data_IF_350328815354
#
_entry.id   IF_350328815354
#
_cell.length_a   1.000
_cell.length_b   1.000
_cell.length_c   1.000
_cell.angle_alpha   90.00
_cell.angle_beta   90.00
_cell.angle_gamma   90.00
#
_symmetry.space_group_name_H-M   'P 1'
#
loop_
_entity.id
_entity.type
_entity.pdbx_description
1 polymer ?
#
# COMPACT_ATOMS: atom_id res chain seq x y z
N UNK A 1 25.31 -23.74 -21.64
CA UNK A 1 24.87 -22.34 -21.11
C UNK A 1 24.37 -22.99 -19.91
N UNK A 2 24.25 -22.20 -18.37
CA UNK A 2 23.90 -22.88 -17.30
C UNK A 2 22.52 -23.02 -17.36
N UNK A 3 21.73 -23.60 -17.22
CA UNK A 3 20.57 -23.75 -16.95
C UNK A 3 19.75 -23.69 -15.50
N UNK A 4 20.90 -22.74 -14.80
CA UNK A 4 20.14 -22.63 -13.22
C UNK A 4 19.96 -20.99 -12.73
N UNK A 5 18.76 -20.68 -11.81
CA UNK A 5 18.45 -19.60 -11.61
C UNK A 5 19.69 -19.34 -10.83
N UNK A 6 19.52 -18.26 -11.48
CA UNK A 6 20.37 -17.39 -10.46
C UNK A 6 19.92 -17.02 -9.29
N UNK A 7 20.79 -17.51 -8.33
CA UNK A 7 20.31 -16.80 -6.82
C UNK A 7 21.36 -16.00 -5.76
N UNK A 8 20.52 -14.79 -5.74
CA UNK A 8 21.70 -14.10 -4.75
C UNK A 8 21.04 -14.18 -3.07
N UNK A 9 21.99 -15.16 -2.09
CA UNK A 9 21.28 -15.41 -0.89
C UNK A 9 19.87 -15.80 -1.42
N UNK A 10 18.88 -15.70 -0.61
CA UNK A 10 17.17 -15.81 -0.89
C UNK A 10 16.42 -15.73 -2.14
N UNK A 11 17.01 -15.17 -2.58
CA UNK A 11 16.18 -14.03 -3.58
C UNK A 11 16.43 -14.93 -5.43
N UNK A 12 15.59 -15.44 -5.93
CA UNK A 12 16.04 -15.67 -7.07
C UNK A 12 16.18 -14.52 -8.10
N UNK A 13 16.63 -14.22 -9.22
CA UNK A 13 16.44 -13.06 -10.21
C UNK A 13 15.96 -13.59 -11.31
N UNK A 14 15.14 -12.61 -11.66
CA UNK A 14 13.77 -12.97 -12.84
C UNK A 14 14.13 -11.71 -13.79
N UNK A 15 15.18 -11.96 -15.35
CA UNK A 15 15.44 -10.59 -15.83
C UNK A 15 13.95 -10.60 -17.10
N UNK A 16 13.65 -9.13 -17.22
CA UNK A 16 12.24 -8.75 -17.64
C UNK A 16 12.81 -8.04 -18.78
N UNK A 17 12.71 -7.38 -19.94
CA UNK A 17 12.90 -6.56 -21.23
C UNK A 17 11.57 -5.96 -21.07
N UNK A 18 11.95 -4.75 -20.67
CA UNK A 18 10.42 -3.69 -20.75
C UNK A 18 10.42 -2.96 -22.11
N UNK A 19 11.44 -2.69 -23.17
CA UNK A 19 11.83 -1.93 -24.68
C UNK A 19 13.51 -2.65 -25.14
N UNK A 20 12.93 -2.34 -26.47
CA UNK A 20 14.48 -3.19 -27.19
C UNK A 20 15.38 -2.64 -26.84
N UNK A 21 16.17 -3.36 -25.80
CA UNK A 21 17.23 -3.28 -25.55
C UNK A 21 17.51 -2.76 -23.67
N UNK A 22 16.40 -2.65 -23.01
CA UNK A 22 16.34 -2.10 -21.87
C UNK A 22 15.73 -3.20 -21.12
N UNK A 23 16.75 -4.14 -20.07
CA UNK A 23 16.59 -5.46 -19.23
C UNK A 23 16.17 -4.36 -17.70
N UNK A 24 15.72 -4.83 -16.93
CA UNK A 24 15.09 -4.76 -15.75
C UNK A 24 15.38 -6.51 -14.94
N UNK A 25 15.29 -6.02 -13.65
CA UNK A 25 15.59 -7.41 -12.76
C UNK A 25 14.49 -7.64 -11.94
N UNK A 26 13.68 -8.44 -11.66
CA UNK A 26 12.62 -8.44 -9.93
C UNK A 26 13.37 -9.63 -9.29
N UNK A 27 13.31 -9.34 -8.48
CA UNK A 27 14.22 -10.08 -6.94
C UNK A 27 13.21 -10.81 -6.49
N UNK A 28 13.08 -12.35 -6.34
CA UNK A 28 11.34 -12.91 -5.78
C UNK A 28 12.12 -14.25 -4.33
N UNK A 29 11.63 -13.57 -3.49
CA UNK A 29 11.65 -14.87 -2.58
C UNK A 29 10.50 -15.06 -1.92
N UNK A 30 10.80 -16.57 -2.14
CA UNK A 30 9.89 -17.55 -1.37
C UNK A 30 9.32 -17.09 0.09
N UNK A 31 8.14 -16.99 0.24
CA UNK A 31 7.58 -16.77 1.74
C UNK A 31 6.70 -17.84 1.99
N UNK A 32 6.04 -19.16 1.29
CA UNK A 32 5.39 -20.18 1.66
C UNK A 32 5.49 -20.77 0.58
N UNK A 33 4.96 -22.09 0.32
CA UNK A 33 4.75 -22.78 -0.89
C UNK A 33 3.92 -22.28 -2.27
N UNK A 34 3.25 -21.39 -1.83
CA UNK A 34 1.99 -20.32 -2.32
C UNK A 34 2.60 -19.24 -2.77
N UNK A 35 3.30 -18.58 -1.45
CA UNK A 35 3.29 -17.54 -1.56
C UNK A 35 4.42 -16.74 -2.39
N UNK A 36 4.78 -15.71 -3.39
CA UNK A 36 6.24 -15.39 -3.28
C UNK A 36 5.85 -13.49 -3.30
N UNK A 37 7.23 -13.38 -2.60
CA UNK A 37 7.62 -12.12 -2.67
C UNK A 37 8.43 -11.47 -3.65
N UNK A 38 7.80 -10.40 -4.25
CA UNK A 38 8.43 -9.90 -5.51
C UNK A 38 8.97 -8.66 -5.05
N UNK A 39 10.24 -8.29 -5.33
CA UNK A 39 11.10 -6.65 -4.95
C UNK A 39 11.61 -6.29 -6.34
N UNK A 40 11.76 -4.62 -6.71
CA UNK A 40 12.18 -3.95 -7.45
C UNK A 40 11.25 -3.96 -8.76
N UNK A 41 10.22 -3.77 -8.26
CA UNK A 41 9.11 -3.69 -9.42
C UNK A 41 9.07 -1.69 -9.98
N UNK A 42 9.50 -1.56 -11.62
CA UNK A 42 9.50 -0.44 -11.56
C UNK A 42 8.18 0.79 -11.56
N UNK A 43 7.92 1.72 -11.05
CA UNK A 43 7.03 2.29 -10.57
C UNK A 43 6.08 2.89 -11.57
N UNK A 44 6.45 2.02 -12.82
CA UNK A 44 5.05 2.92 -14.12
C UNK A 44 4.15 1.53 -14.17
N UNK A 45 4.55 0.26 -13.78
CA UNK A 45 3.52 -0.74 -13.62
C UNK A 45 1.99 -0.76 -12.57
N UNK A 46 1.51 -1.40 -13.38
CA UNK A 46 -0.12 -1.14 -12.48
C UNK A 46 -0.55 -2.72 -12.41
N UNK A 47 -1.78 -2.91 -10.93
CA UNK A 47 -1.83 -4.18 -10.66
C UNK A 47 -2.23 -4.90 -11.49
N UNK A 48 -2.59 -4.53 -12.74
CA UNK A 48 -3.42 -5.45 -13.32
C UNK A 48 -2.32 -6.08 -14.94
N UNK A 49 -1.58 -5.02 -15.31
CA UNK A 49 -0.34 -5.36 -15.82
C UNK A 49 0.35 -6.45 -15.11
N UNK A 50 0.87 -5.95 -13.70
CA UNK A 50 1.43 -7.05 -13.22
C UNK A 50 0.87 -8.62 -13.10
N UNK A 51 -0.48 -8.56 -12.72
CA UNK A 51 -1.31 -9.26 -12.36
C UNK A 51 -1.41 -11.18 -13.99
N UNK A 52 -1.27 -10.21 -15.35
CA UNK A 52 -1.18 -10.54 -16.51
C UNK A 52 -0.05 -11.38 -16.02
N UNK A 53 0.95 -10.65 -16.26
CA UNK A 53 2.49 -11.08 -16.17
C UNK A 53 2.59 -12.68 -15.02
N UNK A 54 2.02 -12.30 -13.10
CA UNK A 54 1.99 -13.40 -12.90
C UNK A 54 1.68 -14.44 -13.21
N UNK A 55 0.15 -14.39 -14.03
CA UNK A 55 -0.62 -14.89 -14.40
C UNK A 55 0.18 -16.21 -15.28
N UNK A 56 1.03 -16.38 -16.21
CA UNK A 56 1.75 -16.41 -17.23
C UNK A 56 2.69 -17.80 -16.31
N UNK A 57 2.90 -17.74 -14.69
CA UNK A 57 3.65 -18.58 -14.13
C UNK A 57 2.39 -20.07 -13.50
N UNK A 58 1.47 -19.23 -13.43
CA UNK A 58 -0.36 -19.86 -13.20
C UNK A 58 -1.35 -19.82 -12.39
N UNK A 59 -2.32 -20.05 -12.10
CA UNK A 59 -3.30 -19.12 -11.58
C UNK A 59 -3.14 -18.58 -10.24
N UNK A 60 -3.45 -17.34 -10.21
CA UNK A 60 -3.42 -16.56 -9.22
C UNK A 60 -4.55 -16.06 -8.25
N UNK A 61 -4.35 -16.41 -7.19
CA UNK A 61 -5.19 -16.23 -6.27
C UNK A 61 -5.54 -14.62 -5.23
N UNK A 62 -4.40 -14.60 -5.02
CA UNK A 62 -4.03 -12.97 -4.55
C UNK A 62 -2.89 -12.46 -5.15
N UNK A 63 -3.09 -11.18 -5.26
CA UNK A 63 -1.73 -9.90 -5.58
C UNK A 63 -1.94 -9.00 -5.58
N UNK A 64 -1.15 -8.38 -4.18
CA UNK A 64 -0.86 -6.74 -3.59
C UNK A 64 -0.13 -6.15 -4.10
N UNK A 65 -0.07 -5.75 -4.33
CA UNK A 65 1.02 -4.24 -5.23
C UNK A 65 1.17 -3.22 -3.71
N UNK A 66 2.28 -3.18 -3.45
CA UNK A 66 2.84 -1.87 -2.71
C UNK A 66 3.68 -0.93 -3.79
N UNK A 67 2.89 0.22 -4.26
CA UNK A 67 3.60 0.93 -5.00
C UNK A 67 4.54 1.95 -4.27
N UNK A 68 4.30 1.88 -3.41
CA UNK A 68 5.29 2.49 -2.07
C UNK A 68 7.11 2.16 -2.03
N UNK A 69 6.61 0.31 -1.34
CA UNK A 69 8.19 -0.03 -1.21
C UNK A 69 8.67 -1.06 -2.93
N UNK A 70 7.54 -0.58 -3.44
CA UNK A 70 8.32 -1.28 -5.20
C UNK A 70 7.98 -2.97 -5.04
N UNK A 71 7.23 -3.09 -4.21
CA UNK A 71 7.08 -4.68 -4.39
C UNK A 71 5.57 -5.43 -4.48
N UNK A 72 5.63 -6.48 -4.99
CA UNK A 72 4.13 -7.69 -5.18
C UNK A 72 4.53 -8.62 -4.35
N UNK A 73 3.27 -8.91 -3.47
CA UNK A 73 3.15 -10.44 -3.13
C UNK A 73 2.04 -10.80 -3.88
N UNK A 74 2.54 -12.26 -4.31
CA UNK A 74 1.26 -12.85 -5.32
C UNK A 74 1.33 -14.27 -4.92
N UNK A 75 -0.01 -14.68 -4.44
CA UNK A 75 -0.29 -16.21 -3.86
C UNK A 75 -1.25 -17.00 -4.96
N UNK A 76 -0.39 -17.90 -5.22
CA UNK A 76 -0.69 -18.99 -6.54
C UNK A 76 -1.79 -19.91 -5.78
N UNK A 77 -2.32 -20.56 -6.47
CA UNK A 77 -3.48 -21.47 -6.30
C UNK A 77 -2.91 -23.19 -6.37
N UNK A 78 -1.85 -23.30 -7.24
CA UNK A 78 -1.04 -24.14 -7.33
C UNK A 78 0.25 -23.85 -6.43
N UNK A 79 1.06 -25.10 -6.09
CA UNK A 79 2.16 -24.88 -5.66
C UNK A 79 3.13 -24.92 -6.57
N UNK A 80 3.45 -25.67 -8.06
CA UNK A 80 3.91 -25.39 -8.95
C UNK A 80 4.15 -24.12 -9.71
N UNK A 81 3.12 -23.43 -9.61
CA UNK A 81 3.32 -22.26 -10.23
C UNK A 81 4.18 -21.25 -9.44
N UNK A 82 4.33 -20.98 -8.14
CA UNK A 82 5.05 -20.41 -7.03
C UNK A 82 6.75 -20.98 -7.07
N UNK A 83 6.90 -22.14 -7.58
CA UNK A 83 8.03 -23.06 -7.84
C UNK A 83 8.60 -22.31 -9.43
N UNK A 84 7.55 -22.65 -10.04
CA UNK A 84 7.81 -22.08 -11.50
C UNK A 84 8.80 -20.74 -11.46
N UNK A 85 8.43 -19.93 -10.79
CA UNK A 85 8.26 -18.38 -10.69
C UNK A 85 9.44 -18.31 -9.83
N UNK A 86 10.28 -19.20 -9.30
CA UNK A 86 11.22 -19.22 -8.38
C UNK A 86 12.36 -20.39 -8.87
N UNK A 87 12.24 -20.88 -9.90
CA UNK A 87 13.11 -22.16 -10.73
C UNK A 87 13.30 -21.18 -11.95
N UNK A 88 12.94 -19.53 -12.48
CA UNK A 88 13.47 -19.74 -13.40
C UNK A 88 14.45 -19.04 -13.88
N UNK A 89 15.30 -20.11 -15.49
CA UNK A 89 16.35 -19.62 -15.99
C UNK A 89 16.84 -18.31 -16.00
N UNK A 90 18.41 -17.85 -15.19
CA UNK A 90 19.15 -16.72 -15.79
C UNK A 90 19.08 -16.37 -17.27
N UNK A 91 18.80 -17.11 -17.98
CA UNK A 91 19.18 -17.14 -19.42
C UNK A 91 17.64 -16.45 -20.00
N UNK A 92 16.82 -16.65 -19.65
CA UNK A 92 15.22 -16.63 -20.16
C UNK A 92 15.03 -14.66 -19.37
N UNK A 93 14.53 -14.08 -20.28
CA UNK A 93 14.02 -12.72 -19.96
C UNK A 93 12.87 -13.09 -20.20
N UNK A 94 12.31 -11.99 -19.41
CA UNK A 94 10.30 -12.06 -20.01
C UNK A 94 10.35 -10.50 -20.70
N UNK A 95 9.11 -10.62 -21.42
CA UNK A 95 9.06 -9.75 -22.08
C UNK A 95 7.78 -8.66 -21.12
N UNK A 96 7.95 -7.67 -21.10
CA UNK A 96 7.11 -6.93 -19.79
C UNK A 96 6.75 -5.40 -20.27
N UNK A 97 6.25 -5.10 -20.72
CA UNK A 97 5.99 -3.60 -21.80
C UNK A 97 5.32 -3.12 -20.73
N UNK A 98 5.99 -1.61 -20.38
CA UNK A 98 4.73 -0.83 -20.02
C UNK A 98 3.97 -0.27 -20.11
N UNK A 99 2.82 -0.21 -19.80
CA UNK A 99 1.38 0.56 -20.06
C UNK A 99 2.00 1.46 -20.36
N UNK A 100 1.27 2.37 -21.82
CA UNK A 100 1.63 3.76 -22.36
C UNK A 100 0.53 4.48 -21.19
N UNK A 101 1.38 5.13 -20.58
CA UNK A 101 0.48 6.00 -19.73
C UNK A 101 0.46 7.41 -20.62
N UNK A 102 -1.04 8.02 -20.46
CA UNK A 102 -1.47 9.14 -21.16
C UNK A 102 -0.85 10.56 -20.32
N UNK A 103 -0.15 11.31 -20.76
CA UNK A 103 -0.29 12.45 -20.38
C UNK A 103 -1.53 12.89 -19.44
N UNK A 104 -2.69 12.73 -19.71
CA UNK A 104 -3.68 13.16 -18.61
C UNK A 104 -3.56 12.12 -17.58
N UNK A 105 -3.26 10.62 -17.59
CA UNK A 105 -2.88 9.62 -16.14
C UNK A 105 -1.81 9.98 -15.28
N UNK A 106 -1.17 10.90 -16.31
CA UNK A 106 0.26 10.95 -15.46
C UNK A 106 0.23 12.54 -14.26
N UNK A 107 -1.17 13.38 -15.10
CA UNK A 107 -1.61 14.47 -14.52
C UNK A 107 -2.15 14.06 -13.48
N UNK A 108 -3.69 13.15 -13.75
CA UNK A 108 -4.29 12.31 -12.87
C UNK A 108 -3.24 11.96 -11.54
N UNK A 109 -2.50 11.02 -11.56
CA UNK A 109 -1.90 10.43 -11.04
C UNK A 109 -1.05 11.06 -9.66
N UNK A 110 -0.39 12.65 -10.73
CA UNK A 110 0.48 13.51 -9.69
C UNK A 110 -0.59 14.11 -8.84
N UNK A 111 -1.86 14.74 -9.47
CA UNK A 111 -3.14 15.38 -8.63
C UNK A 111 -3.41 14.53 -7.63
N UNK A 112 -3.19 13.13 -7.54
CA UNK A 112 -3.73 12.10 -6.63
C UNK A 112 -2.88 12.27 -5.07
N UNK A 113 -1.69 12.68 -6.03
CA UNK A 113 -0.34 12.00 -4.81
C UNK A 113 0.02 13.80 -4.43
N UNK A 114 -0.20 14.68 -4.58
CA UNK A 114 -0.11 16.14 -3.59
C UNK A 114 -1.38 17.40 -3.85
N UNK A 115 -2.55 16.62 -4.47
CA UNK A 115 -3.77 17.45 -4.42
C UNK A 115 -4.89 16.94 -4.05
N UNK A 116 -5.33 16.23 -2.93
CA UNK A 116 -6.37 16.11 -2.73
C UNK A 116 -7.64 16.91 -2.39
N UNK A 117 -9.15 16.16 -2.84
CA UNK A 117 -9.46 16.91 -3.55
C UNK A 117 -10.16 18.05 -1.94
N UNK A 118 -10.52 18.82 -2.09
CA UNK A 118 -10.95 20.00 -0.84
C UNK A 118 -12.43 19.35 -0.21
N UNK A 119 -13.03 19.30 -1.71
CA UNK A 119 -14.43 18.31 -0.66
C UNK A 119 -14.48 17.12 0.30
N UNK A 120 -13.64 15.91 0.09
CA UNK A 120 -13.49 14.74 0.58
C UNK A 120 -12.89 15.46 2.08
N UNK A 121 -11.63 16.29 1.84
CA UNK A 121 -10.67 16.42 2.84
C UNK A 121 -11.55 17.31 3.83
N UNK A 122 -12.79 18.02 3.53
CA UNK A 122 -13.94 19.32 4.42
C UNK A 122 -14.44 17.86 5.40
N UNK A 123 -14.97 17.25 4.43
CA UNK A 123 -16.13 15.84 4.71
C UNK A 123 -15.28 15.08 6.14
N UNK A 124 -13.80 14.94 5.80
CA UNK A 124 -13.22 13.91 6.76
C UNK A 124 -12.79 15.06 8.06
N UNK A 125 -12.59 16.25 7.49
CA UNK A 125 -12.07 17.04 8.91
C UNK A 125 -13.56 17.27 9.45
N UNK A 126 -14.48 17.30 9.36
CA UNK A 126 -15.84 17.37 9.65
C UNK A 126 -16.33 15.87 10.44
N UNK A 127 -16.12 14.80 9.88
CA UNK A 127 -16.23 13.57 10.71
C UNK A 127 -14.99 13.72 11.76
N UNK A 128 -14.13 14.10 11.57
CA UNK A 128 -13.14 13.62 12.65
C UNK A 128 -13.40 14.73 14.10
N UNK A 129 -13.64 16.08 13.24
CA UNK A 129 -14.39 16.90 14.60
C UNK A 129 -15.77 16.37 15.54
N UNK A 130 -16.34 15.72 14.64
CA UNK A 130 -17.91 15.23 15.00
C UNK A 130 -17.51 13.87 16.08
N UNK A 131 -16.56 13.16 15.81
CA UNK A 131 -15.91 12.21 16.62
C UNK A 131 -15.51 12.76 18.28
N UNK A 132 -14.11 13.56 17.70
CA UNK A 132 -13.76 14.17 18.97
C UNK A 132 -14.79 14.64 19.99
N UNK A 133 -15.44 15.70 19.51
CA UNK A 133 -16.59 16.24 19.91
C UNK A 133 -17.20 15.07 21.02
N UNK A 134 -18.32 14.16 20.25
CA UNK A 134 -18.96 12.58 21.04
C UNK A 134 -17.68 12.19 22.07
N UNK A 135 -16.83 11.94 21.65
CA UNK A 135 -15.62 11.36 22.48
C UNK A 135 -15.42 12.33 23.86
N UNK A 136 -15.23 13.77 23.63
CA UNK A 136 -14.63 14.68 24.65
C UNK A 136 -16.53 14.56 25.46
N UNK A 137 -17.52 14.70 24.75
CA UNK A 137 -18.51 14.72 25.73
C UNK A 137 -19.06 13.79 26.54
N UNK A 138 -18.49 12.37 26.21
CA UNK A 138 -18.94 10.97 26.41
C UNK A 138 -17.74 10.85 27.23
N UNK A 139 -16.92 11.34 27.85
CA UNK A 139 -16.17 11.59 28.66
C UNK A 139 -16.18 12.41 29.80
N UNK A 140 -17.23 13.59 29.74
CA UNK A 140 -17.55 14.36 30.55
C UNK A 140 -18.71 13.91 31.18
N UNK A 141 -19.42 12.96 30.80
CA UNK A 141 -20.46 11.94 31.48
C UNK A 141 -20.83 11.08 32.68
N UNK A 142 -19.48 10.86 32.73
CA UNK A 142 -18.86 9.45 33.65
C UNK A 142 -18.65 9.88 35.16
N UNK A 143 -18.79 11.44 35.25
CA UNK A 143 -18.00 11.45 36.60
C UNK A 143 -18.79 12.52 37.51
N UNK A 144 -20.65 12.46 37.05
CA UNK A 144 -21.50 13.28 37.78
C UNK A 144 -22.04 12.10 39.01
N UNK A 145 -21.03 11.19 39.54
CA UNK A 145 -21.68 10.97 41.31
C UNK A 145 -20.42 11.09 41.68
N UNK A 146 -20.15 12.22 42.16
CA UNK A 146 -20.16 12.50 43.66
C UNK A 146 -20.12 13.76 44.25
N UNK A 147 -20.48 14.31 45.23
CA UNK A 147 -21.19 15.72 46.10
C UNK A 147 -19.65 16.61 45.93
N UNK A 148 -19.64 17.57 45.46
CA UNK A 148 -19.27 18.55 46.93
C UNK A 148 -20.06 20.08 46.72
N UNK A 149 -20.52 20.84 47.83
CA UNK A 149 -21.22 22.16 47.62
C UNK A 149 -20.90 23.23 47.66
N UNK A 150 -21.16 23.55 45.86
CA UNK A 150 -20.51 25.12 46.27
C UNK A 150 -21.43 25.99 46.49
N UNK A 151 -20.55 26.40 48.10
CA UNK A 151 -21.08 27.76 48.43
C UNK A 151 -20.67 29.00 47.51
N UNK A 152 -21.39 29.65 46.61
CA UNK A 152 -21.35 31.09 46.47
C UNK A 152 -21.49 31.69 47.69
N UNK A 153 -20.37 32.41 47.22
CA UNK A 153 -20.01 33.54 48.45
C UNK A 153 -20.59 34.85 48.21
N UNK A 154 -21.47 35.55 48.24
CA UNK A 154 -21.96 36.71 48.15
C UNK A 154 -20.91 37.66 48.80
N UNK A 155 -20.83 38.92 47.62
CA UNK A 155 -20.15 39.96 48.01
C UNK A 155 -20.62 41.13 48.42
N UNK A 156 -19.39 41.62 49.41
CA UNK A 156 -19.48 42.27 50.63
C UNK A 156 -20.04 43.66 49.94
N UNK A 157 -21.02 44.31 50.19
CA UNK A 157 -21.34 45.73 50.12
C UNK A 157 -20.39 46.87 50.56
N UNK A 158 -19.77 47.44 49.35
CA UNK A 158 -18.91 48.33 49.71
C UNK A 158 -19.52 49.72 50.34
N UNK A 159 -19.78 49.95 51.43
CA UNK A 159 -20.20 51.81 51.97
C UNK A 159 -19.19 52.74 51.45
N UNK A 160 -19.98 53.24 50.18
CA UNK A 160 -19.18 54.65 49.65
C UNK A 160 -19.48 55.37 51.24
N UNK A 161 -17.84 56.71 50.93
CA UNK A 161 -18.11 57.26 52.05
C UNK A 161 -18.91 58.75 51.46
#
# INVERSE_FOLDING_TARGET
MTEFPLKIGDFTVINIELAEGVGHRFYTVSKSSNDVEVYNIPPFFNKASLRVFFASFGPVVRLLYDKHNCSVHVSYQLNESAAKLISTPMTVSYALHPPKATFSQIVDDSKKSWMKNSESLKKESEEFLQQYYREKLSRGEDSDDESDEWTVAKPKKRRSR
#
